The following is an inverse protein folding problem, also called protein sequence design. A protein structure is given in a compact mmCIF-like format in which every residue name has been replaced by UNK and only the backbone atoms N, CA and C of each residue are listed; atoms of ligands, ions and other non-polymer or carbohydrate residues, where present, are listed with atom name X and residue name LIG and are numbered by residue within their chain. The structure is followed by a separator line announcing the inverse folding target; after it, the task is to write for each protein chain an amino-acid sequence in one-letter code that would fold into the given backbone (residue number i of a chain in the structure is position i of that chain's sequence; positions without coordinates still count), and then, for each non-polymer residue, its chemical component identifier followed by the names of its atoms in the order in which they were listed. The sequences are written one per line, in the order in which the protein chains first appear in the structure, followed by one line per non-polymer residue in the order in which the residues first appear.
data_IF_708950551175
#
_entry.id   IF_708950551175
#
_cell.length_a   1.000
_cell.length_b   1.000
_cell.length_c   1.000
_cell.angle_alpha   90.00
_cell.angle_beta   90.00
_cell.angle_gamma   90.00
#
_symmetry.space_group_name_H-M   'P 1'
#
loop_
_entity.id
_entity.type
_entity.pdbx_description
1 polymer ?
#
# COMPACT_ATOMS: atom_id res chain seq x y z
N UNK A 1 29.10 -4.81 10.80
CA UNK A 1 28.05 -3.31 10.44
C UNK A 1 27.65 -3.48 11.88
N UNK A 2 27.37 -2.75 12.76
CA UNK A 2 26.80 -2.26 14.31
C UNK A 2 25.50 -1.81 13.69
N UNK A 3 24.51 -1.99 13.80
CA UNK A 3 23.51 -1.61 13.94
C UNK A 3 22.76 -1.14 15.55
N UNK A 4 22.64 0.53 15.69
CA UNK A 4 22.17 0.96 16.68
C UNK A 4 21.07 0.76 17.27
N UNK A 5 21.58 0.23 18.44
CA UNK A 5 19.79 -0.13 18.89
C UNK A 5 19.65 0.88 20.09
N UNK A 6 18.40 1.04 19.71
CA UNK A 6 18.03 2.32 20.77
C UNK A 6 17.68 1.65 22.33
N UNK A 7 18.59 2.09 23.46
CA UNK A 7 18.89 1.99 24.59
C UNK A 7 17.47 2.21 25.42
N UNK A 8 16.76 1.21 26.16
CA UNK A 8 15.70 0.97 27.09
C UNK A 8 15.65 2.14 27.68
N UNK A 9 14.55 3.04 27.98
CA UNK A 9 14.58 4.03 28.78
C UNK A 9 14.31 3.35 30.66
N UNK A 10 14.91 4.40 31.10
CA UNK A 10 15.31 4.08 32.84
C UNK A 10 13.76 4.08 33.17
N UNK A 11 13.95 3.34 34.39
CA UNK A 11 12.58 3.00 35.18
C UNK A 11 12.40 4.74 36.11
N UNK A 12 11.42 5.20 36.60
CA UNK A 12 10.91 6.07 37.47
C UNK A 12 10.17 5.46 38.79
N UNK A 13 11.51 5.67 40.01
CA UNK A 13 10.58 5.34 40.91
C UNK A 13 10.61 6.56 41.75
N UNK A 14 9.63 6.71 42.82
CA UNK A 14 9.17 7.78 43.82
C UNK A 14 10.26 7.19 45.38
N UNK A 15 10.24 8.51 46.27
CA UNK A 15 11.48 8.29 47.12
C UNK A 15 11.17 6.95 47.83
N UNK A 16 10.21 5.92 48.17
CA UNK A 16 9.70 5.21 48.81
C UNK A 16 9.72 4.10 47.83
N UNK A 17 10.44 3.92 46.60
CA UNK A 17 10.67 2.56 45.79
C UNK A 17 9.86 2.39 44.59
N UNK A 18 8.52 2.73 44.81
CA UNK A 18 7.13 2.68 43.78
C UNK A 18 7.25 3.17 42.76
N UNK A 19 7.30 2.45 41.87
CA UNK A 19 7.13 2.84 40.62
C UNK A 19 6.24 4.11 39.89
N UNK A 20 6.61 4.64 39.48
CA UNK A 20 5.97 5.98 38.52
C UNK A 20 6.15 5.67 37.24
N UNK A 21 7.02 5.23 36.71
CA UNK A 21 7.47 5.03 34.86
C UNK A 21 7.95 3.34 34.96
N UNK A 22 7.71 2.56 34.64
CA UNK A 22 8.26 1.36 33.82
C UNK A 22 8.20 1.38 32.74
N UNK A 23 8.88 0.24 32.22
CA UNK A 23 9.10 0.12 30.63
C UNK A 23 8.55 -1.42 30.62
N UNK A 24 7.25 -1.35 29.71
CA UNK A 24 7.01 -2.01 29.08
C UNK A 24 7.01 -2.95 27.88
N UNK A 25 7.73 -4.23 27.73
CA UNK A 25 8.10 -4.45 26.45
C UNK A 25 6.71 -4.93 25.96
N UNK A 26 6.50 -4.82 24.57
CA UNK A 26 5.49 -5.03 23.56
C UNK A 26 5.97 -5.47 22.48
N UNK A 27 5.32 -6.20 21.40
CA UNK A 27 5.42 -6.59 20.08
C UNK A 27 4.95 -5.81 18.98
N UNK A 28 5.94 -5.15 18.36
CA UNK A 28 6.04 -4.21 17.09
C UNK A 28 6.19 -5.24 15.36
N UNK A 29 5.34 -4.66 14.61
CA UNK A 29 5.03 -5.17 13.56
C UNK A 29 6.47 -4.23 12.51
N UNK A 30 7.07 -5.00 11.77
CA UNK A 30 8.20 -4.12 11.22
C UNK A 30 8.36 -4.47 9.87
N UNK A 31 8.47 -3.60 8.69
CA UNK A 31 9.22 -3.92 7.43
C UNK A 31 10.46 -3.58 7.13
N UNK A 32 11.65 -5.04 6.48
CA UNK A 32 12.67 -4.90 6.51
C UNK A 32 12.93 -4.73 4.91
N UNK A 33 13.20 -4.07 4.98
CA UNK A 33 14.15 -3.13 3.23
C UNK A 33 14.71 -3.72 2.72
N UNK A 34 15.77 -4.34 3.31
CA UNK A 34 16.79 -5.12 3.20
C UNK A 34 16.04 -5.99 1.92
N UNK A 35 14.90 -6.89 2.58
CA UNK A 35 14.48 -7.97 2.20
C UNK A 35 13.84 -7.52 0.99
N UNK A 36 14.26 -7.95 -0.57
CA UNK A 36 13.07 -8.13 -1.75
C UNK A 36 12.02 -8.46 -1.72
N UNK A 37 11.11 -8.18 -1.41
CA UNK A 37 9.53 -8.47 -1.80
C UNK A 37 9.20 -8.89 -3.05
N UNK A 38 9.22 -10.39 -3.52
CA UNK A 38 8.84 -10.96 -4.75
C UNK A 38 7.50 -11.98 -4.94
N UNK A 39 6.57 -11.71 -4.96
CA UNK A 39 5.54 -12.58 -4.49
C UNK A 39 5.06 -13.48 -6.28
N UNK A 40 5.26 -14.45 -5.76
CA UNK A 40 5.25 -15.51 -6.89
C UNK A 40 3.81 -15.54 -7.61
N UNK A 41 3.16 -16.49 -8.19
CA UNK A 41 1.94 -16.49 -8.98
C UNK A 41 1.30 -16.66 -7.98
N UNK A 42 1.05 -17.81 -7.01
CA UNK A 42 0.30 -18.14 -6.02
C UNK A 42 -0.12 -17.13 -5.44
N UNK A 43 1.19 -17.09 -4.22
CA UNK A 43 1.06 -15.76 -3.42
C UNK A 43 -0.11 -14.48 -3.80
N UNK A 44 0.62 -14.13 -4.84
CA UNK A 44 0.10 -13.04 -5.66
C UNK A 44 -1.57 -13.16 -5.98
N UNK A 45 -1.84 -14.22 -6.43
CA UNK A 45 -3.41 -14.82 -6.72
C UNK A 45 -3.97 -14.77 -5.63
N UNK A 46 -3.58 -15.26 -4.35
CA UNK A 46 -4.02 -15.56 -2.93
C UNK A 46 -4.52 -14.24 -2.60
N UNK A 47 -3.66 -13.26 -2.47
CA UNK A 47 -3.51 -11.85 -1.84
C UNK A 47 -4.63 -11.49 -2.77
N UNK A 48 -4.69 -11.06 -4.29
CA UNK A 48 -5.36 -10.10 -4.60
C UNK A 48 -6.87 -11.12 -4.82
N UNK A 49 -7.28 -12.24 -4.84
CA UNK A 49 -8.49 -12.80 -4.22
C UNK A 49 -8.88 -12.04 -2.75
N UNK A 50 -8.48 -12.79 -1.98
CA UNK A 50 -8.87 -12.24 -0.52
C UNK A 50 -9.13 -10.79 -0.19
N UNK A 51 -8.57 -9.73 -1.24
CA UNK A 51 -8.40 -8.69 -1.44
C UNK A 51 -10.07 -8.88 -2.01
N UNK A 52 -10.14 -8.86 -3.28
CA UNK A 52 -11.16 -8.26 -3.34
C UNK A 52 -12.25 -8.69 -3.13
N UNK A 53 -12.66 -10.38 -2.33
CA UNK A 53 -13.11 -10.84 -1.97
C UNK A 53 -14.25 -9.81 -0.57
N UNK A 54 -12.79 -9.44 -0.19
CA UNK A 54 -12.96 -8.54 0.96
C UNK A 54 -13.88 -7.10 0.26
N UNK A 55 -13.05 -6.78 -0.56
CA UNK A 55 -14.00 -5.65 -0.75
C UNK A 55 -15.30 -5.40 -1.58
N UNK A 56 -15.72 -6.64 -1.92
CA UNK A 56 -17.05 -6.96 -2.71
C UNK A 56 -17.53 -7.00 -1.31
N UNK A 57 -17.27 -7.57 -0.56
CA UNK A 57 -18.11 -8.33 1.30
C UNK A 57 -18.57 -6.58 1.67
N UNK A 58 -17.65 -6.11 1.96
CA UNK A 58 -17.75 -4.52 2.44
C UNK A 58 -18.37 -3.21 1.61
N UNK A 59 -18.83 -4.08 0.27
CA UNK A 59 -19.50 -2.96 -0.56
C UNK A 59 -18.77 -2.44 -1.17
N UNK A 60 -17.61 -2.28 -1.63
CA UNK A 60 -16.86 -1.77 -2.52
C UNK A 60 -16.19 -2.45 -3.95
N UNK A 61 -17.17 -1.84 -5.10
CA UNK A 61 -17.46 -2.26 -6.07
C UNK A 61 -17.25 -1.49 -6.90
N UNK A 62 -15.90 -0.60 -6.86
CA UNK A 62 -15.71 0.57 -8.13
C UNK A 62 -14.41 0.44 -8.27
N UNK A 63 -13.42 -0.56 -7.66
CA UNK A 63 -11.78 -0.84 -7.82
C UNK A 63 -11.29 -1.02 -9.28
N UNK A 64 -11.02 -0.14 -10.20
CA UNK A 64 -10.82 -0.57 -11.62
C UNK A 64 -9.67 0.44 -12.39
N UNK A 65 -8.47 0.19 -12.38
CA UNK A 65 -7.73 0.71 -12.66
C UNK A 65 -7.08 0.40 -14.34
N UNK A 66 -8.08 -0.30 -15.33
CA UNK A 66 -7.80 -0.79 -16.27
C UNK A 66 -8.28 0.44 -17.10
N UNK A 67 -7.10 0.45 -18.40
CA UNK A 67 -8.06 1.55 -19.46
C UNK A 67 -8.76 0.85 -20.36
N UNK A 68 -9.69 0.37 -19.98
CA UNK A 68 -10.71 -0.80 -20.73
C UNK A 68 -11.88 -0.06 -20.40
N UNK A 69 -12.78 -0.10 -21.40
CA UNK A 69 -14.35 0.27 -21.07
C UNK A 69 -15.11 -0.85 -20.16
N UNK A 70 -15.77 -0.55 -18.96
CA UNK A 70 -16.39 -1.70 -18.03
C UNK A 70 -17.42 -2.30 -18.87
N UNK A 71 -18.14 -2.39 -19.99
CA UNK A 71 -19.06 -2.89 -20.50
C UNK A 71 -18.56 -3.33 -21.85
N UNK A 72 -19.20 -4.88 -22.56
CA UNK A 72 -19.18 -4.57 -24.20
C UNK A 72 -19.70 -3.67 -24.85
N UNK A 73 -19.20 -3.22 -25.84
CA UNK A 73 -18.14 -3.80 -26.88
C UNK A 73 -16.65 -3.36 -25.55
N UNK A 74 -16.11 -4.10 -25.55
CA UNK A 74 -14.75 -3.09 -24.78
C UNK A 74 -13.72 -2.38 -25.80
N UNK A 75 -13.54 -1.28 -25.07
CA UNK A 75 -12.43 -0.49 -26.13
C UNK A 75 -11.55 0.06 -25.49
N UNK A 76 -10.67 0.86 -25.59
CA UNK A 76 -9.49 1.75 -24.69
C UNK A 76 -10.57 2.66 -24.61
N UNK A 77 -9.92 2.96 -23.14
CA UNK A 77 -10.18 4.55 -22.74
C UNK A 77 -9.40 5.80 -23.05
N UNK A 78 -8.15 5.26 -23.25
CA UNK A 78 -7.30 6.58 -23.76
C UNK A 78 -7.89 7.82 -24.44
N UNK A 79 -7.44 9.04 -24.05
CA UNK A 79 -7.91 9.94 -25.08
C UNK A 79 -6.65 10.90 -25.28
N UNK A 80 -7.05 11.81 -26.41
CA UNK A 80 -5.91 13.02 -26.74
C UNK A 80 -5.55 12.39 -27.95
N UNK A 81 -4.16 13.31 -28.23
CA UNK A 81 -3.06 13.31 -29.52
C UNK A 81 -2.43 11.85 -28.92
N UNK A 82 -1.85 11.94 -27.63
CA UNK A 82 -0.96 10.63 -27.33
C UNK A 82 -1.74 9.43 -26.86
N UNK A 83 -2.93 9.14 -27.08
CA UNK A 83 -3.78 7.68 -27.51
C UNK A 83 -3.00 6.52 -27.86
N UNK A 84 -2.75 6.48 -28.76
CA UNK A 84 -1.79 5.66 -29.49
C UNK A 84 -0.68 5.01 -28.87
N UNK A 85 -0.02 6.22 -27.98
CA UNK A 85 1.25 5.97 -27.67
C UNK A 85 0.94 5.34 -26.19
N UNK A 86 0.11 5.83 -25.32
CA UNK A 86 -0.53 5.55 -24.25
C UNK A 86 -0.90 4.15 -24.48
N UNK A 87 -1.62 3.81 -25.64
CA UNK A 87 -1.99 1.99 -25.33
C UNK A 87 -1.06 1.30 -25.61
N UNK A 88 0.06 1.46 -26.62
CA UNK A 88 1.30 0.86 -26.98
C UNK A 88 2.32 0.67 -25.49
N UNK A 89 2.75 1.83 -25.10
CA UNK A 89 2.89 1.90 -23.74
C UNK A 89 2.42 1.08 -22.59
N UNK A 90 0.94 1.46 -22.38
CA UNK A 90 0.59 0.16 -21.56
C UNK A 90 0.55 -0.94 -21.92
N UNK A 91 0.43 -1.56 -23.37
CA UNK A 91 0.29 -3.11 -23.66
C UNK A 91 1.82 -3.31 -22.77
N UNK A 92 3.07 -2.70 -23.17
CA UNK A 92 4.38 -3.03 -22.81
C UNK A 92 4.38 -3.53 -21.69
N UNK A 93 3.78 -2.64 -20.26
CA UNK A 93 3.75 -2.40 -18.98
C UNK A 93 2.86 -3.71 -18.75
N UNK A 94 1.88 -4.21 -19.74
CA UNK A 94 1.31 -5.88 -19.06
C UNK A 94 2.10 -6.86 -19.82
N UNK A 95 3.29 -6.74 -20.17
CA UNK A 95 4.42 -7.80 -20.63
C UNK A 95 3.94 -8.26 -22.45
N UNK A 96 3.04 -7.63 -22.96
CA UNK A 96 2.95 -7.82 -24.61
C UNK A 96 4.20 -6.99 -24.84
N UNK A 97 4.58 -8.30 -26.24
CA UNK A 97 5.43 -7.89 -27.20
C UNK A 97 5.19 -6.77 -28.42
N UNK A 98 5.82 -6.43 -29.19
CA UNK A 98 5.63 -5.64 -30.31
C UNK A 98 5.17 -5.84 -30.96
N UNK A 99 4.86 -7.44 -31.63
CA UNK A 99 4.05 -8.04 -32.12
C UNK A 99 2.90 -8.52 -31.93
N UNK A 100 2.42 -8.14 -30.54
CA UNK A 100 1.00 -8.47 -29.73
C UNK A 100 0.33 -6.70 -29.65
N UNK A 101 0.97 -6.13 -29.86
CA UNK A 101 0.51 -4.53 -30.25
C UNK A 101 -1.03 -3.92 -30.40
N UNK A 102 -1.21 -4.86 -31.92
CA UNK A 102 -2.19 -5.03 -32.69
C UNK A 102 -3.43 -5.29 -31.78
N UNK A 103 -3.39 -6.10 -30.95
CA UNK A 103 -4.17 -6.78 -30.21
C UNK A 103 -4.95 -5.57 -29.89
N UNK A 104 -6.68 -6.04 -29.82
CA UNK A 104 -7.66 -5.25 -29.21
C UNK A 104 -8.01 -5.58 -27.33
N UNK A 105 -8.62 -4.75 -27.21
CA UNK A 105 -9.08 -4.37 -25.39
C UNK A 105 -9.87 -5.86 -25.18
N UNK A 106 -10.48 -6.78 -25.75
CA UNK A 106 -11.00 -7.63 -25.35
C UNK A 106 -10.18 -8.66 -25.48
N UNK A 107 -9.19 -8.90 -26.57
CA UNK A 107 -8.04 -9.88 -26.23
C UNK A 107 -6.91 -9.48 -25.49
N UNK A 108 -6.69 -8.40 -25.24
CA UNK A 108 -5.57 -8.11 -24.26
C UNK A 108 -6.90 -9.04 -22.34
N UNK A 109 -7.62 -8.49 -22.43
CA UNK A 109 -8.58 -8.82 -20.90
C UNK A 109 -8.16 -10.29 -21.07
N UNK A 110 -8.41 -10.74 -21.88
CA UNK A 110 -8.36 -12.50 -22.41
C UNK A 110 -6.90 -12.96 -21.88
N UNK A 111 -5.98 -12.02 -22.43
CA UNK A 111 -4.70 -11.92 -22.10
C UNK A 111 -4.20 -12.02 -20.36
N UNK A 112 -4.86 -11.10 -20.09
CA UNK A 112 -4.68 -10.94 -18.35
C UNK A 112 -5.81 -12.03 -17.49
N UNK A 113 -6.52 -12.05 -17.83
CA UNK A 113 -7.06 -13.40 -17.23
C UNK A 113 -6.17 -15.07 -17.29
N UNK A 114 -5.70 -14.62 -18.15
CA UNK A 114 -4.58 -16.29 -18.41
C UNK A 114 -3.71 -15.68 -17.34
N UNK A 115 -2.89 -15.01 -17.71
CA UNK A 115 -1.57 -14.80 -17.14
C UNK A 115 -1.88 -14.09 -15.39
N UNK A 116 -2.74 -13.96 -14.85
CA UNK A 116 -3.28 -13.47 -13.36
C UNK A 116 -4.01 -14.48 -12.58
N UNK A 117 -4.21 -15.58 -13.84
CA UNK A 117 -5.20 -16.63 -13.15
C UNK A 117 -6.04 -16.22 -12.19
N UNK A 118 -7.27 -15.22 -13.11
CA UNK A 118 -8.63 -14.86 -12.27
C UNK A 118 -9.66 -16.10 -12.41
N UNK A 119 -9.76 -15.81 -11.21
CA UNK A 119 -10.96 -17.17 -10.79
C UNK A 119 -12.38 -16.62 -11.75
N UNK A 120 -12.49 -17.76 -12.06
CA UNK A 120 -13.79 -18.19 -12.99
C UNK A 120 -14.83 -17.71 -12.73
N UNK A 121 -15.27 -17.91 -11.87
CA UNK A 121 -16.67 -17.63 -10.61
C UNK A 121 -16.67 -15.93 -10.97
N UNK A 122 -15.87 -15.58 -10.89
CA UNK A 122 -16.34 -13.65 -10.33
C UNK A 122 -16.58 -13.16 -11.68
N UNK A 123 -17.82 -12.21 -11.13
CA UNK A 123 -18.41 -11.46 -12.54
C UNK A 123 -17.65 -11.02 -13.30
N UNK A 124 -17.93 -10.03 -13.97
CA UNK A 124 -17.18 -9.20 -14.90
C UNK A 124 -16.04 -7.92 -14.29
N UNK A 125 -17.09 -7.53 -13.40
CA UNK A 125 -16.71 -6.50 -12.13
C UNK A 125 -15.52 -6.98 -11.11
N UNK A 126 -16.03 -7.98 -10.38
CA UNK A 126 -15.42 -8.69 -9.81
C UNK A 126 -13.48 -8.77 -10.72
N UNK A 127 -13.62 -9.60 -11.82
CA UNK A 127 -12.66 -9.81 -12.14
C UNK A 127 -11.79 -8.74 -12.76
N UNK A 128 -12.54 -7.19 -12.73
CA UNK A 128 -11.45 -6.03 -13.11
C UNK A 128 -10.90 -5.21 -11.38
N UNK A 129 -11.75 -6.10 -10.69
CA UNK A 129 -11.30 -5.29 -9.27
C UNK A 129 -9.98 -6.13 -8.52
N UNK A 130 -10.35 -7.69 -9.22
CA UNK A 130 -8.61 -8.52 -9.03
C UNK A 130 -7.86 -8.26 -9.83
N UNK A 131 -7.93 -8.05 -11.38
CA UNK A 131 -7.00 -7.03 -11.82
C UNK A 131 -5.94 -6.57 -11.73
N UNK A 132 -7.19 -4.97 -11.17
CA UNK A 132 -6.37 -4.05 -10.31
C UNK A 132 -5.52 -4.12 -9.81
N UNK A 133 -5.57 -5.05 -8.53
CA UNK A 133 -5.24 -5.36 -7.51
C UNK A 133 -3.82 -6.25 -8.04
N UNK A 134 -3.74 -7.34 -8.20
CA UNK A 134 -2.51 -8.99 -9.27
C UNK A 134 -2.32 -7.88 -9.74
N UNK A 135 -2.11 -6.36 -10.80
CA UNK A 135 -0.97 -5.82 -11.87
C UNK A 135 -0.76 -4.76 -11.29
N UNK A 136 -0.87 -4.99 -9.59
CA UNK A 136 0.10 -3.76 -8.31
C UNK A 136 1.67 -4.48 -8.57
N UNK A 137 2.16 -3.46 -7.80
CA UNK A 137 3.58 -3.82 -7.11
C UNK A 137 3.35 -4.54 -6.36
N UNK A 138 4.66 -5.20 -5.79
CA UNK A 138 4.29 -6.19 -5.08
C UNK A 138 4.41 -6.19 -3.23
N UNK A 139 5.18 -4.70 -3.38
CA UNK A 139 5.00 -3.50 -2.14
C UNK A 139 3.74 -3.03 -2.04
N UNK A 140 3.01 -2.87 -3.01
CA UNK A 140 1.48 -2.26 -3.06
C UNK A 140 0.48 -3.32 -2.02
N UNK A 141 0.97 -4.59 -3.10
CA UNK A 141 -0.30 -6.09 -2.52
C UNK A 141 -0.40 -5.99 -1.34
N UNK A 142 1.72 -6.15 -0.52
CA UNK A 142 1.81 -6.14 0.71
C UNK A 142 0.66 -5.19 1.61
N UNK A 143 0.97 -3.88 1.25
CA UNK A 143 0.71 -3.09 2.07
C UNK A 143 -0.58 -2.81 2.25
N UNK A 144 -1.45 -3.21 0.86
CA UNK A 144 -2.58 -3.81 0.89
C UNK A 144 -3.25 -4.39 2.45
N UNK A 145 -2.42 -4.97 1.70
CA UNK A 145 -2.95 -6.77 2.62
C UNK A 145 -2.72 -6.42 4.26
N UNK A 146 -1.27 -5.66 4.56
CA UNK A 146 -1.14 -5.35 5.81
C UNK A 146 -2.17 -4.34 6.67
N UNK A 147 -2.26 -3.20 5.88
CA UNK A 147 -3.01 -2.27 6.33
C UNK A 147 -4.61 -2.23 6.23
N UNK A 148 -5.11 -3.43 5.42
CA UNK A 148 -6.41 -4.36 5.89
C UNK A 148 -6.09 -5.22 7.10
N UNK A 149 -5.36 -5.97 7.39
CA UNK A 149 -5.48 -6.79 8.15
C UNK A 149 -4.95 -6.13 9.73
N UNK A 150 -4.09 -5.19 9.86
CA UNK A 150 -4.18 -3.98 11.06
C UNK A 150 -5.23 -3.65 10.74
N UNK A 151 -5.97 -3.33 10.51
CA UNK A 151 -7.35 -2.22 11.18
C UNK A 151 -8.28 -3.27 10.96
N UNK A 152 -8.43 -4.40 10.69
CA UNK A 152 -9.25 -5.70 11.24
C UNK A 152 -9.52 -6.19 12.20
N UNK A 153 -7.88 -6.54 12.99
CA UNK A 153 -7.58 -6.15 14.21
C UNK A 153 -7.01 -5.29 15.58
N UNK A 154 -7.80 -4.14 14.85
CA UNK A 154 -8.03 -2.77 15.52
C UNK A 154 -6.55 -2.53 16.03
N UNK A 155 -5.51 -2.85 14.89
CA UNK A 155 -4.13 -1.96 15.02
C UNK A 155 -4.30 -0.61 14.63
N UNK A 156 -3.52 0.40 15.32
CA UNK A 156 -3.12 1.65 14.57
C UNK A 156 -1.94 1.43 13.85
N UNK A 157 -2.17 2.02 13.18
CA UNK A 157 -0.47 2.44 12.23
C UNK A 157 0.31 3.36 12.41
N UNK A 158 1.72 2.69 12.98
CA UNK A 158 2.18 3.54 13.26
C UNK A 158 3.16 4.16 11.54
N UNK A 159 3.39 5.64 10.88
CA UNK A 159 3.68 6.29 9.75
C UNK A 159 4.32 7.45 10.19
N UNK A 160 5.15 7.84 9.16
CA UNK A 160 5.47 9.26 8.94
C UNK A 160 4.73 9.86 7.75
N UNK A 161 3.96 9.36 7.44
CA UNK A 161 2.89 10.86 6.46
C UNK A 161 2.59 11.69 7.22
N UNK A 162 2.99 12.83 7.11
CA UNK A 162 2.17 14.18 7.42
C UNK A 162 0.85 14.75 7.44
N UNK A 163 0.10 13.37 7.21
CA UNK A 163 -1.62 13.84 7.19
C UNK A 163 -2.00 13.13 8.28
N UNK A 164 -3.29 12.97 8.95
CA UNK A 164 -4.42 12.99 9.67
C UNK A 164 -4.62 11.35 9.79
N UNK A 165 -4.43 10.42 10.48
CA UNK A 165 -4.91 8.90 10.26
C UNK A 165 -6.52 8.97 9.76
N UNK A 166 -7.39 9.71 10.41
CA UNK A 166 -8.71 9.96 10.14
C UNK A 166 -8.86 10.83 9.28
N UNK A 167 -10.08 10.67 8.35
CA UNK A 167 -11.02 12.02 7.94
C UNK A 167 -11.08 12.98 8.87
N UNK A 168 -10.80 14.20 8.53
CA UNK A 168 -10.64 14.75 6.96
C UNK A 168 -9.19 14.74 6.34
N UNK A 169 -8.68 13.95 7.14
CA UNK A 169 -6.60 14.04 6.79
C UNK A 169 -5.99 15.52 6.74
N UNK A 170 -5.85 16.15 7.88
CA UNK A 170 -5.88 17.08 7.74
C UNK A 170 -4.22 16.92 7.74
N UNK A 171 -3.39 18.18 7.63
CA UNK A 171 -2.00 18.00 7.79
C UNK A 171 -1.03 18.53 8.86
N UNK A 172 0.06 18.25 9.00
CA UNK A 172 -0.11 18.00 10.87
C UNK A 172 1.56 18.93 10.23
N UNK A 173 1.38 20.11 9.83
CA UNK A 173 2.54 21.27 10.17
C UNK A 173 2.22 22.17 10.83
N UNK A 174 0.94 22.11 11.37
CA UNK A 174 0.60 23.28 12.45
C UNK A 174 0.84 24.48 11.83
N UNK A 175 -0.08 24.37 10.48
CA UNK A 175 -0.09 25.55 9.66
C UNK A 175 1.16 26.44 8.70
N UNK A 176 1.79 25.80 9.04
CA UNK A 176 3.51 25.98 8.25
C UNK A 176 3.27 25.65 6.93
N UNK A 177 3.01 26.58 6.16
CA UNK A 177 2.71 26.76 4.57
C UNK A 177 4.39 26.28 3.87
N UNK A 178 5.09 26.68 4.49
CA UNK A 178 6.36 26.45 3.86
C UNK A 178 6.98 25.19 3.94
N UNK A 179 6.79 24.55 5.18
CA UNK A 179 7.32 23.14 5.97
C UNK A 179 6.18 21.96 4.89
N UNK A 180 4.68 22.62 4.66
CA UNK A 180 4.77 21.94 3.56
C UNK A 180 4.69 21.95 2.38
N UNK A 181 4.90 23.43 1.81
CA UNK A 181 5.08 23.11 0.19
C UNK A 181 6.58 22.63 0.06
N UNK A 182 8.00 22.76 1.24
CA UNK A 182 8.98 21.64 1.05
C UNK A 182 8.51 19.92 1.27
N UNK A 183 8.09 19.70 1.86
CA UNK A 183 7.62 18.19 1.74
C UNK A 183 7.02 17.57 0.47
N UNK A 184 5.88 18.72 -0.16
CA UNK A 184 5.52 18.11 -1.13
C UNK A 184 6.16 18.51 -2.61
N UNK A 185 7.00 19.09 -2.21
CA UNK A 185 8.31 19.13 -3.19
C UNK A 185 9.13 17.96 -3.19
N UNK A 186 9.54 17.25 -2.00
CA UNK A 186 10.42 16.32 -1.40
C UNK A 186 8.92 15.21 -2.23
N UNK A 187 8.19 15.42 -2.67
CA UNK A 187 6.95 13.89 -2.91
C UNK A 187 7.14 14.45 -4.61
N UNK A 188 7.84 15.13 -5.20
CA UNK A 188 7.90 15.56 -6.44
C UNK A 188 6.88 16.22 -6.97
N UNK A 189 5.67 16.78 -6.12
CA UNK A 189 5.01 17.72 -6.83
C UNK A 189 5.44 19.06 -7.35
N UNK A 190 4.79 19.85 -8.06
CA UNK A 190 5.32 20.77 -8.69
C UNK A 190 4.07 21.66 -9.35
N UNK A 191 4.47 23.12 -9.60
CA UNK A 191 3.43 24.09 -9.79
C UNK A 191 2.38 24.39 -9.22
N UNK A 192 1.11 23.83 -9.54
CA UNK A 192 -0.37 23.70 -9.03
C UNK A 192 -0.71 22.79 -7.95
N UNK A 193 0.28 21.66 -7.94
CA UNK A 193 0.20 20.61 -6.91
C UNK A 193 0.58 20.91 -5.94
N UNK A 194 1.70 22.02 -5.52
CA UNK A 194 1.99 22.50 -4.35
C UNK A 194 0.82 23.32 -3.46
N UNK A 195 -0.53 23.69 -4.15
CA UNK A 195 -1.31 24.02 -3.43
C UNK A 195 -2.76 23.30 -3.47
N UNK A 196 -2.34 21.60 -3.44
CA UNK A 196 -3.20 20.85 -3.21
C UNK A 196 -3.55 20.94 -1.92
N UNK A 197 -4.85 21.16 -1.50
CA UNK A 197 -5.54 20.27 0.19
C UNK A 197 -4.82 18.82 0.46
N UNK A 198 -5.14 18.14 1.29
CA UNK A 198 -5.02 17.13 2.03
C UNK A 198 -5.69 15.98 1.08
N UNK A 199 -6.60 16.46 0.50
CA UNK A 199 -7.36 15.31 -0.29
C UNK A 199 -7.04 14.92 -1.02
N UNK A 200 -6.36 16.35 -2.23
CA UNK A 200 -5.87 16.43 -3.61
C UNK A 200 -4.58 15.43 -3.57
N UNK A 201 -3.77 15.71 -2.27
CA UNK A 201 -2.61 15.20 -2.02
C UNK A 201 -2.78 13.67 -1.95
N UNK A 202 -3.85 13.05 -1.32
CA UNK A 202 -3.80 11.57 -0.71
C UNK A 202 -4.09 11.43 -2.72
N UNK A 203 -5.22 12.11 -3.38
CA UNK A 203 -4.82 11.40 -4.79
C UNK A 203 -3.73 10.88 -5.73
N UNK A 204 -2.71 12.19 -5.31
CA UNK A 204 -1.34 12.48 -6.26
C UNK A 204 -0.48 11.04 -5.26
N UNK A 205 -0.72 11.29 -4.29
CA UNK A 205 0.26 10.37 -3.46
C UNK A 205 0.08 8.30 -3.94
N UNK A 206 -1.49 8.41 -3.76
CA UNK A 206 -2.18 6.88 -4.41
C UNK A 206 -1.94 6.85 -5.86
N UNK A 207 -1.91 8.05 -6.95
CA UNK A 207 -0.71 7.92 -8.23
C UNK A 207 0.75 8.05 -8.18
N UNK A 208 0.85 8.44 -7.33
CA UNK A 208 2.71 8.43 -7.28
C UNK A 208 3.07 7.21 -7.05
N UNK A 209 2.13 6.41 -5.65
CA UNK A 209 2.58 5.07 -5.31
C UNK A 209 2.10 3.96 -6.38
N UNK A 210 1.49 4.24 -7.38
CA UNK A 210 0.58 3.10 -8.20
C UNK A 210 -0.47 2.45 -7.27
N UNK A 211 -0.92 2.81 -6.58
CA UNK A 211 -2.29 2.40 -6.19
C UNK A 211 -3.75 2.33 -6.94
N UNK A 212 -4.41 1.21 -6.41
CA UNK A 212 -5.40 1.16 -7.91
C UNK A 212 -6.67 2.01 -7.19
N UNK A 213 -7.08 2.69 -8.13
CA UNK A 213 -8.28 3.68 -8.20
C UNK A 213 -9.97 3.17 -7.57
N UNK A 214 -10.71 3.51 -6.85
CA UNK A 214 -11.92 3.13 -6.33
C UNK A 214 -11.84 2.54 -4.92
N UNK A 215 -10.26 2.44 -4.08
CA UNK A 215 -10.36 2.09 -3.24
C UNK A 215 -10.84 2.84 -2.04
N UNK A 216 -11.24 2.02 -0.95
CA UNK A 216 -11.71 2.81 0.27
C UNK A 216 -10.61 3.74 0.86
N UNK A 217 -11.07 5.09 0.63
CA UNK A 217 -10.09 5.96 1.47
C UNK A 217 -9.28 5.68 2.58
N UNK A 218 -9.89 5.37 3.38
CA UNK A 218 -8.81 5.03 4.57
C UNK A 218 -8.03 3.79 4.48
N UNK A 219 -8.46 2.82 3.61
CA UNK A 219 -7.42 1.58 3.31
C UNK A 219 -6.43 2.46 2.46
N UNK A 220 -6.82 3.47 1.71
CA UNK A 220 -5.74 4.22 0.64
C UNK A 220 -4.58 5.30 1.75
N UNK A 221 -5.28 5.63 2.97
CA UNK A 221 -4.57 6.32 3.61
C UNK A 221 -3.49 5.53 4.83
N UNK A 222 -4.36 4.40 4.79
CA UNK A 222 -3.20 3.72 6.00
C UNK A 222 -1.95 2.59 4.82
N UNK A 223 -2.52 2.56 3.25
CA UNK A 223 -1.30 1.78 2.51
C UNK A 223 -0.20 2.87 2.51
N UNK A 224 -0.79 4.12 2.55
CA UNK A 224 -0.06 5.12 2.06
C UNK A 224 1.21 5.65 2.97
N UNK A 225 0.38 5.22 4.11
CA UNK A 225 1.28 5.50 5.53
C UNK A 225 2.39 4.02 5.69
N UNK A 226 2.14 3.15 5.23
CA UNK A 226 2.87 1.96 5.06
C UNK A 226 3.88 2.61 3.95
N UNK A 227 3.59 2.53 2.50
CA UNK A 227 4.40 3.14 1.74
C UNK A 227 5.48 4.00 1.86
N UNK A 228 5.02 5.40 2.43
CA UNK A 228 5.88 6.16 2.89
C UNK A 228 6.88 6.06 3.51
N UNK A 229 6.40 5.27 5.03
CA UNK A 229 7.61 5.21 5.57
C UNK A 229 8.35 4.51 4.96
N UNK A 230 8.37 3.53 4.26
CA UNK A 230 9.04 2.24 3.64
C UNK A 230 9.86 3.99 2.68
N UNK A 231 9.41 4.56 1.65
CA UNK A 231 9.75 5.60 0.86
C UNK A 231 10.91 5.59 1.35
N UNK A 232 10.53 6.45 2.63
CA UNK A 232 11.72 7.31 3.33
C UNK A 232 13.12 6.95 3.32
N UNK A 233 12.89 5.39 3.68
CA UNK A 233 14.08 4.44 4.00
C UNK A 233 14.85 4.17 2.92
N UNK A 234 14.13 3.82 1.60
CA UNK A 234 14.82 3.57 0.56
C UNK A 234 15.80 3.51 0.19
N UNK A 235 16.90 4.71 0.37
CA UNK A 235 18.20 4.36 0.80
C UNK A 235 19.13 4.17 2.31
N UNK A 236 18.20 3.33 2.82
CA UNK A 236 18.66 3.17 4.42
C UNK A 236 18.33 1.51 4.32
N UNK A 237 18.23 0.72 3.31
CA UNK A 237 17.85 -0.59 3.00
C UNK A 237 18.12 -1.31 4.57
N UNK A 238 18.84 -1.17 5.18
CA UNK A 238 19.17 -2.28 6.33
C UNK A 238 19.25 -2.04 8.07
N UNK A 239 17.75 -1.01 7.80
CA UNK A 239 16.88 -0.51 8.47
C UNK A 239 15.72 -0.78 8.31
N UNK A 240 14.79 -1.68 9.75
CA UNK A 240 13.62 -1.68 9.56
C UNK A 240 12.68 -0.61 9.55
N UNK A 241 11.27 -0.82 9.06
CA UNK A 241 10.93 0.12 9.64
C UNK A 241 9.45 -0.66 10.15
N UNK A 242 9.25 0.36 11.41
CA UNK A 242 8.54 -0.16 12.16
C UNK A 242 6.65 0.05 12.07
N UNK A 243 5.51 -0.38 11.61
CA UNK A 243 4.45 -0.29 10.78
C UNK A 243 3.33 -0.24 12.01
N UNK A 244 3.53 -1.09 13.40
CA UNK A 244 2.81 -0.72 14.14
C UNK A 244 3.38 -1.30 15.85
N UNK A 245 2.55 -1.04 16.62
CA UNK A 245 3.39 -0.88 17.91
C UNK A 245 2.09 -1.71 18.86
N UNK A 246 2.48 -2.26 20.06
CA UNK A 246 1.71 -2.73 20.91
C UNK A 246 0.30 -3.25 20.81
N UNK A 247 0.99 -4.45 19.98
CA UNK A 247 -0.04 -5.22 18.44
C UNK A 247 -0.80 -6.40 19.77
N UNK A 248 -1.94 -6.97 19.28
CA UNK A 248 -2.20 -7.98 19.37
C UNK A 248 -1.89 -9.73 19.46
N UNK A 249 -2.01 -10.40 20.34
CA UNK A 249 -1.90 -11.78 20.01
C UNK A 249 -2.15 -12.05 18.49
N UNK A 250 -3.87 -11.55 17.78
CA UNK A 250 -4.15 -11.79 16.83
C UNK A 250 -3.09 -11.51 15.65
N UNK A 251 -2.86 -10.07 15.79
CA UNK A 251 -1.65 -9.32 14.69
C UNK A 251 -0.40 -10.26 14.98
N UNK A 252 0.36 -10.80 16.01
CA UNK A 252 1.44 -11.63 16.18
C UNK A 252 1.20 -13.01 15.74
N UNK A 253 0.24 -13.70 16.21
CA UNK A 253 -0.30 -15.29 15.17
C UNK A 253 -0.37 -14.84 13.74
N UNK A 254 -0.81 -13.99 13.17
CA UNK A 254 -1.23 -13.36 11.54
C UNK A 254 0.41 -13.16 10.54
N UNK A 255 0.97 -12.52 11.27
CA UNK A 255 2.36 -12.11 10.91
C UNK A 255 3.27 -13.12 11.22
N UNK A 256 3.17 -14.28 11.97
CA UNK A 256 4.37 -15.30 12.44
C UNK A 256 3.78 -16.60 10.95
N UNK A 257 2.37 -16.64 11.03
CA UNK A 257 1.22 -17.88 9.96
C UNK A 257 1.83 -17.49 7.98
N UNK A 258 2.16 -16.24 8.47
CA UNK A 258 2.18 -15.41 6.90
C UNK A 258 3.75 -15.45 6.03
N UNK A 259 4.68 -15.56 7.48
CA UNK A 259 6.29 -15.18 7.16
C UNK A 259 6.47 -15.98 5.71
N UNK A 260 6.04 -16.98 5.04
CA UNK A 260 6.21 -17.54 4.02
C UNK A 260 5.98 -16.73 2.15
N UNK A 261 4.99 -15.50 2.79
CA UNK A 261 4.33 -14.90 1.65
C UNK A 261 4.95 -13.37 2.22
N UNK A 262 5.07 -13.39 3.02
CA UNK A 262 5.68 -11.96 3.74
C UNK A 262 6.92 -11.88 3.89
N UNK A 263 8.33 -11.98 3.66
CA UNK A 263 9.37 -12.54 4.39
C UNK A 263 9.95 -11.32 5.00
N UNK A 264 9.92 -10.44 4.45
CA UNK A 264 9.79 -8.99 4.96
C UNK A 264 9.50 -8.34 5.82
N UNK A 265 8.41 -8.46 6.69
CA UNK A 265 7.46 -8.84 7.77
C UNK A 265 8.00 -9.13 8.60
N UNK A 266 8.41 -8.47 9.64
CA UNK A 266 8.88 -9.52 11.19
C UNK A 266 8.54 -8.99 12.54
N UNK A 267 8.16 -9.96 13.38
CA UNK A 267 7.77 -9.34 14.70
C UNK A 267 8.86 -8.91 15.57
N UNK A 268 9.05 -7.80 16.05
CA UNK A 268 10.46 -7.33 16.80
C UNK A 268 9.79 -6.95 18.18
N UNK A 269 10.02 -6.49 19.08
CA UNK A 269 9.99 -5.80 21.13
C UNK A 269 10.38 -4.41 20.64
N UNK A 270 9.44 -3.89 21.18
CA UNK A 270 9.65 -2.75 21.48
C UNK A 270 9.62 -1.97 22.90
N UNK A 271 10.51 -1.19 23.62
CA UNK A 271 10.35 -0.64 25.15
C UNK A 271 9.14 0.78 25.23
N UNK A 272 7.98 0.43 25.32
CA UNK A 272 6.89 1.49 26.08
C UNK A 272 6.80 2.00 27.04
#
# INVERSE_FOLDING_TARGET
KTLPVAASRGHIYDRYGIPLAINTVAYCVQVDGSVTLELNREERKTLATDLTDWLWADGHHDVDSLPITTSSPYSFTFKGTEKEKQEKSWKASIGLEKKQYKLSATECLKYLYEKYDVPEGYTAAQKRTYLSLAMSDDRNLMALTLARKLSEFGETIDDELPLDTEAPYAFQFNGNTNREKSWKQSMLMKGKELNYNSRKTLDYLRDFFGLPEGLPEQLVRDTLGIRYSLYLKRYQQYQTVTIATDISDKTLAYVEENQDTFPNVVIDTVSL
#
